data_IF_803893793482
#
_entry.id   IF_803893793482
#
_cell.length_a   1.000
_cell.length_b   1.000
_cell.length_c   1.000
_cell.angle_alpha   90.00
_cell.angle_beta   90.00
_cell.angle_gamma   90.00
#
_symmetry.space_group_name_H-M   'P 1'
#
loop_
_entity.id
_entity.type
_entity.pdbx_description
1 polymer ?
#
# COMPACT_ATOMS: atom_id res chain seq x y z
N UNK A 1 -43.68 -31.76 33.47
CA UNK A 1 -42.48 -30.82 33.77
C UNK A 1 -41.96 -30.77 32.53
N UNK A 2 -42.23 -29.72 31.52
CA UNK A 2 -41.23 -29.60 30.59
C UNK A 2 -40.65 -28.21 30.71
N UNK A 3 -39.24 -28.10 30.82
CA UNK A 3 -38.44 -27.27 30.99
C UNK A 3 -38.08 -26.33 29.51
N UNK A 4 -38.79 -25.26 29.69
CA UNK A 4 -38.46 -24.26 28.16
C UNK A 4 -36.94 -23.83 28.08
N UNK A 5 -36.34 -24.13 27.32
CA UNK A 5 -34.76 -23.66 27.14
C UNK A 5 -34.89 -22.16 26.57
N UNK A 6 -35.10 -21.01 27.35
CA UNK A 6 -35.25 -19.56 26.48
C UNK A 6 -33.82 -19.07 25.88
N UNK A 7 -33.51 -19.16 24.85
CA UNK A 7 -32.17 -18.54 24.07
C UNK A 7 -32.54 -17.60 23.96
N UNK A 8 -31.88 -16.35 24.87
CA UNK A 8 -31.60 -15.33 25.12
C UNK A 8 -30.57 -14.74 23.60
N UNK A 9 -31.04 -14.59 22.34
CA UNK A 9 -30.48 -13.78 21.50
C UNK A 9 -30.24 -12.28 21.62
N UNK A 10 -29.08 -12.20 22.45
CA UNK A 10 -28.41 -10.60 22.50
C UNK A 10 -28.57 -10.22 21.20
N UNK A 11 -28.73 -8.77 20.97
CA UNK A 11 -28.35 -7.91 19.78
C UNK A 11 -27.18 -7.66 19.38
N UNK A 12 -26.79 -7.84 18.46
CA UNK A 12 -25.39 -7.55 17.89
C UNK A 12 -25.48 -6.20 17.73
N UNK A 13 -25.32 -5.48 18.90
CA UNK A 13 -24.86 -3.54 18.69
C UNK A 13 -24.09 -3.71 16.94
N UNK A 14 -23.80 -2.51 16.56
CA UNK A 14 -23.17 -1.81 15.52
C UNK A 14 -21.71 -1.59 15.99
N UNK A 15 -20.90 -2.81 15.69
CA UNK A 15 -19.69 -2.82 16.11
C UNK A 15 -18.84 -1.29 15.73
N UNK A 16 -18.10 -0.65 17.23
CA UNK A 16 -17.66 1.17 17.04
C UNK A 16 -16.56 1.40 15.88
N UNK A 17 -17.42 2.39 15.17
CA UNK A 17 -16.29 3.25 14.39
C UNK A 17 -14.92 3.41 14.84
N UNK A 18 -13.71 3.83 14.48
CA UNK A 18 -12.29 4.18 15.06
C UNK A 18 -11.97 2.07 15.50
N UNK A 19 -11.89 1.30 14.52
CA UNK A 19 -10.49 0.43 14.77
C UNK A 19 -9.18 0.98 14.84
N UNK A 20 -8.66 1.51 16.28
CA UNK A 20 -7.43 1.68 16.31
C UNK A 20 -6.10 0.88 15.39
N UNK A 21 -5.23 1.65 14.55
CA UNK A 21 -4.33 0.73 13.97
C UNK A 21 -2.98 -0.11 15.27
N UNK A 22 -3.38 -1.39 15.33
CA UNK A 22 -2.61 -1.90 16.51
C UNK A 22 -1.19 -1.18 16.48
N UNK A 23 -0.51 -0.84 17.57
CA UNK A 23 0.72 -0.85 17.97
C UNK A 23 1.53 -1.60 19.16
N UNK A 24 2.09 -2.19 18.91
CA UNK A 24 2.98 -3.57 19.25
C UNK A 24 3.39 -3.02 20.55
N UNK A 25 3.39 -2.79 21.82
CA UNK A 25 4.30 -2.06 22.52
C UNK A 25 5.91 -3.28 22.45
N UNK A 26 6.46 -2.47 23.23
CA UNK A 26 8.10 -2.79 22.84
C UNK A 26 8.72 -3.55 21.96
N UNK A 27 8.70 -3.35 20.55
CA UNK A 27 9.24 -3.57 19.42
C UNK A 27 10.62 -4.04 19.38
N UNK A 28 11.43 -3.39 20.30
CA UNK A 28 12.55 -3.23 20.40
C UNK A 28 13.66 -2.37 18.75
N UNK A 29 12.54 -1.88 18.17
CA UNK A 29 13.45 -1.55 17.04
C UNK A 29 14.01 0.28 17.06
N UNK A 30 14.67 0.50 16.58
CA UNK A 30 15.26 1.78 17.62
C UNK A 30 14.49 2.82 15.90
N UNK A 31 15.65 4.22 16.03
CA UNK A 31 14.74 5.46 15.28
C UNK A 31 16.10 6.22 14.76
N UNK A 32 17.26 5.78 15.24
CA UNK A 32 18.40 6.38 15.22
C UNK A 32 18.93 6.53 13.62
N UNK A 33 17.71 6.20 12.47
CA UNK A 33 18.80 5.96 10.98
C UNK A 33 19.61 5.38 10.92
N UNK A 34 20.28 4.44 11.75
CA UNK A 34 21.14 3.83 11.38
C UNK A 34 20.95 2.55 10.32
N UNK A 35 22.35 2.14 9.93
CA UNK A 35 22.05 1.08 9.07
C UNK A 35 22.46 1.54 7.09
N UNK A 36 22.98 0.43 6.64
CA UNK A 36 22.71 1.29 4.88
C UNK A 36 21.08 1.24 4.46
N UNK A 37 21.49 2.62 3.61
CA UNK A 37 20.30 2.99 2.79
C UNK A 37 20.10 2.36 1.44
N UNK A 38 19.36 1.72 1.21
CA UNK A 38 19.52 0.90 -0.08
C UNK A 38 18.32 1.72 -0.90
N UNK A 39 18.70 1.23 -2.16
CA UNK A 39 17.79 2.33 -2.98
C UNK A 39 16.14 1.61 -3.14
N UNK A 40 16.10 0.37 -2.52
CA UNK A 40 14.61 -0.38 -2.05
C UNK A 40 14.07 0.28 -1.15
N UNK A 41 14.93 0.88 -0.14
CA UNK A 41 14.19 1.54 0.85
C UNK A 41 13.79 2.95 0.31
N UNK A 42 14.80 3.98 -0.49
CA UNK A 42 14.36 5.33 -0.66
C UNK A 42 12.81 4.42 -1.65
N UNK A 43 13.11 3.96 -2.44
CA UNK A 43 11.62 4.04 -3.58
C UNK A 43 10.65 3.54 -2.09
N UNK A 44 10.37 2.72 -1.28
CA UNK A 44 9.95 2.40 -0.31
C UNK A 44 9.12 3.18 0.21
N UNK A 45 10.05 4.44 0.77
CA UNK A 45 9.32 5.68 1.77
C UNK A 45 8.90 6.36 0.15
N UNK A 46 9.07 6.90 -0.57
CA UNK A 46 8.34 7.49 -1.83
C UNK A 46 7.08 6.97 -2.39
N UNK A 47 7.16 5.59 -2.12
CA UNK A 47 5.90 4.80 -2.25
C UNK A 47 4.51 5.28 -1.68
N UNK A 48 4.98 4.90 0.20
CA UNK A 48 4.36 5.40 1.09
C UNK A 48 3.71 6.86 0.93
N UNK A 49 4.49 7.48 0.84
CA UNK A 49 4.15 9.15 0.20
C UNK A 49 3.37 9.21 -0.62
N UNK A 50 3.34 8.54 -1.72
CA UNK A 50 2.60 8.46 -3.05
C UNK A 50 1.21 8.07 -2.68
N UNK A 51 1.10 6.91 -1.51
CA UNK A 51 0.02 6.29 -1.18
C UNK A 51 -1.00 7.44 -0.44
N UNK A 52 -0.35 8.25 0.16
CA UNK A 52 -1.16 9.21 1.22
C UNK A 52 -1.64 10.77 0.38
N UNK A 53 -0.77 10.38 -0.91
CA UNK A 53 -1.29 11.77 -1.63
C UNK A 53 -2.48 11.31 -2.70
N UNK A 54 -2.94 10.09 -2.43
CA UNK A 54 -4.14 10.09 -2.95
C UNK A 54 -5.33 8.76 -2.36
N UNK A 55 -4.97 8.46 -1.59
CA UNK A 55 -6.47 7.59 -0.57
C UNK A 55 -6.28 9.09 0.31
N UNK A 56 -5.77 10.01 1.04
CA UNK A 56 -6.41 11.27 1.82
C UNK A 56 -7.73 11.56 1.04
N UNK A 57 -7.61 12.15 -0.45
CA UNK A 57 -8.73 12.58 -1.06
C UNK A 57 -9.21 11.84 -1.54
N UNK A 58 -9.24 10.60 -2.05
CA UNK A 58 -10.17 9.39 -2.34
C UNK A 58 -11.42 9.35 -0.63
N UNK A 59 -10.30 8.84 0.07
CA UNK A 59 -11.42 8.66 1.42
C UNK A 59 -12.07 9.91 1.94
N UNK A 60 -11.89 11.24 1.89
CA UNK A 60 -12.60 12.50 2.20
C UNK A 60 -13.75 12.31 0.80
N UNK A 61 -12.93 12.14 -0.46
CA UNK A 61 -14.98 11.39 -1.52
C UNK A 61 -15.56 10.84 -1.13
N UNK A 62 -15.40 9.94 -0.77
CA UNK A 62 -16.00 8.49 0.03
C UNK A 62 -16.55 8.59 0.93
N UNK A 63 -16.60 9.66 2.26
CA UNK A 63 -16.78 9.89 3.44
C UNK A 63 -18.34 10.73 3.32
N UNK A 64 -17.98 12.05 1.92
CA UNK A 64 -18.75 13.26 1.34
C UNK A 64 -19.71 13.13 0.56
N UNK A 65 -19.42 11.75 -0.24
CA UNK A 65 -20.20 11.84 -1.31
C UNK A 65 -20.98 10.01 -1.32
N UNK A 66 -21.03 9.26 -0.46
CA UNK A 66 -21.39 8.13 -0.24
C UNK A 66 -22.76 7.93 0.02
N UNK A 67 -24.27 7.79 0.08
CA UNK A 67 -25.19 7.08 0.58
C UNK A 67 -25.36 6.13 1.27
N UNK A 68 -24.14 5.08 1.47
CA UNK A 68 -23.60 4.17 2.51
C UNK A 68 -22.90 4.18 2.99
N UNK A 69 -23.76 4.37 4.49
CA UNK A 69 -22.94 4.50 5.96
C UNK A 69 -21.87 4.12 6.40
N UNK A 70 -21.76 2.95 6.17
CA UNK A 70 -20.49 1.87 6.06
C UNK A 70 -19.50 2.55 5.20
N UNK A 71 -19.24 2.63 3.77
CA UNK A 71 -18.62 3.27 2.67
C UNK A 71 -18.18 4.60 3.44
N UNK A 72 -19.04 5.03 3.45
CA UNK A 72 -18.71 6.57 4.53
C UNK A 72 -17.67 6.93 5.43
N UNK A 73 -18.51 6.07 6.32
CA UNK A 73 -17.05 5.85 7.46
C UNK A 73 -15.81 4.46 7.42
N UNK A 74 -15.51 3.98 6.58
CA UNK A 74 -14.84 3.37 5.71
C UNK A 74 -13.68 4.53 5.29
N UNK A 75 -14.44 5.47 4.26
CA UNK A 75 -13.24 6.27 3.46
C UNK A 75 -12.96 7.49 4.71
N UNK A 76 -14.29 7.91 5.93
CA UNK A 76 -13.36 8.47 7.04
C UNK A 76 -12.30 8.29 7.38
N UNK A 77 -12.31 6.84 7.72
CA UNK A 77 -11.02 6.27 8.69
C UNK A 77 -10.05 6.19 7.72
N UNK A 78 -10.24 5.72 6.90
CA UNK A 78 -8.66 5.65 5.86
C UNK A 78 -7.90 6.87 5.29
N UNK A 79 -8.91 7.76 5.18
CA UNK A 79 -8.32 8.96 4.98
C UNK A 79 -7.50 9.81 6.44
N UNK A 80 -8.10 9.55 7.42
CA UNK A 80 -7.60 9.55 9.09
C UNK A 80 -6.26 9.39 9.41
N UNK A 81 -6.23 7.69 8.84
CA UNK A 81 -4.88 7.10 9.22
C UNK A 81 -4.05 7.14 8.07
N UNK A 82 -4.23 7.39 6.81
CA UNK A 82 -3.38 7.78 6.10
C UNK A 82 -2.36 9.44 6.47
N UNK A 83 -3.51 10.13 7.01
CA UNK A 83 -2.86 11.68 7.41
C UNK A 83 -1.21 11.22 8.39
N UNK A 84 -1.97 10.25 9.15
CA UNK A 84 -1.23 9.83 10.48
C UNK A 84 -0.08 9.02 9.70
N UNK A 85 0.21 8.11 8.63
CA UNK A 85 1.18 7.56 8.24
C UNK A 85 1.93 8.29 7.53
N UNK A 86 1.10 9.33 6.91
CA UNK A 86 1.76 10.24 5.98
C UNK A 86 2.92 11.57 7.18
N UNK A 87 2.51 11.37 7.95
CA UNK A 87 3.51 12.38 9.24
C UNK A 87 4.63 11.16 9.43
N UNK A 88 4.50 9.94 9.47
CA UNK A 88 5.54 9.29 9.62
C UNK A 88 6.33 8.94 8.54
N UNK A 89 5.73 8.67 7.65
CA UNK A 89 6.78 8.65 6.46
C UNK A 89 7.76 10.18 6.14
N UNK A 90 7.13 11.45 6.03
CA UNK A 90 7.77 12.29 6.16
C UNK A 90 8.88 12.60 7.09
N UNK A 91 8.38 12.32 8.23
CA UNK A 91 9.54 12.50 9.54
C UNK A 91 10.73 11.16 8.80
N UNK A 92 10.41 10.32 8.68
CA UNK A 92 11.74 9.52 8.19
C UNK A 92 12.34 9.67 6.89
N UNK A 93 11.85 10.46 6.18
CA UNK A 93 12.18 10.87 4.93
C UNK A 93 13.34 12.34 5.21
N UNK A 94 12.27 13.12 5.95
CA UNK A 94 13.55 14.28 6.56
C UNK A 94 14.66 13.81 6.87
N UNK A 95 14.88 12.41 8.58
CA UNK A 95 15.79 12.38 8.94
C UNK A 95 16.85 11.49 7.95
N UNK A 96 16.41 11.10 6.69
CA UNK A 96 17.32 10.23 5.78
C UNK A 96 17.46 10.71 4.70
N UNK A 97 16.96 12.35 4.29
CA UNK A 97 17.67 12.82 3.38
C UNK A 97 16.96 12.44 2.15
N UNK A 98 15.67 11.73 2.01
CA UNK A 98 14.55 11.72 0.89
C UNK A 98 14.20 12.61 0.45
N UNK A 99 14.09 12.56 -0.81
CA UNK A 99 13.27 13.98 -1.57
C UNK A 99 11.53 12.73 -1.65
N UNK A 100 10.63 14.13 -0.83
CA UNK A 100 9.60 12.98 -1.33
C UNK A 100 8.60 14.05 -2.54
N UNK A 101 7.56 13.67 -3.24
CA UNK A 101 6.70 14.15 -4.30
C UNK A 101 5.48 14.66 -3.36
N UNK A 102 4.69 15.93 -3.74
CA UNK A 102 4.08 16.23 -3.56
C UNK A 102 2.56 16.24 -4.14
N UNK A 103 2.79 15.54 -4.52
CA UNK A 103 1.56 15.21 -6.06
C UNK A 103 1.27 13.92 -6.56
N UNK A 104 0.20 13.66 -6.66
CA UNK A 104 0.11 11.63 -6.94
C UNK A 104 0.63 11.77 -8.23
N UNK A 105 1.17 10.77 -8.83
CA UNK A 105 1.53 10.03 -10.31
C UNK A 105 0.49 10.26 -10.86
N UNK A 106 0.65 9.96 -12.10
CA UNK A 106 -0.33 10.21 -13.28
C UNK A 106 -1.23 9.03 -12.62
N UNK A 107 -1.22 7.53 -12.49
CA UNK A 107 -2.20 6.46 -12.49
C UNK A 107 -2.84 6.98 -10.97
N UNK A 108 -2.57 7.27 -10.16
CA UNK A 108 -3.57 8.08 -8.98
C UNK A 108 -4.29 9.14 -9.30
N UNK A 109 -3.27 10.30 -10.23
CA UNK A 109 -4.62 11.29 -10.23
C UNK A 109 -6.10 10.67 -11.34
N UNK A 110 -5.44 9.45 -12.10
CA UNK A 110 -6.54 8.65 -13.10
C UNK A 110 -7.59 8.11 -12.23
N UNK A 111 -7.15 7.61 -10.76
CA UNK A 111 -7.85 6.84 -10.16
C UNK A 111 -9.59 7.93 -9.73
N UNK A 112 -8.04 9.14 -8.94
CA UNK A 112 -9.33 10.34 -8.29
C UNK A 112 -10.10 10.76 -9.28
N UNK A 113 -9.72 11.19 -10.26
CA UNK A 113 -10.59 11.56 -11.84
C UNK A 113 -12.05 10.35 -11.94
N UNK A 114 -11.99 9.09 -11.74
CA UNK A 114 -12.63 8.46 -11.63
C UNK A 114 -14.05 8.27 -10.59
N UNK A 115 -13.17 8.79 -9.57
CA UNK A 115 -13.96 9.00 -8.58
C UNK A 115 -14.58 10.38 -8.21
N UNK A 116 -13.94 11.15 -9.08
CA UNK A 116 -14.38 12.55 -9.16
C UNK A 116 -15.50 12.35 -9.97
N UNK A 117 -15.38 11.55 -11.37
CA UNK A 117 -16.55 11.68 -12.51
C UNK A 117 -17.40 10.63 -12.29
N UNK A 118 -17.13 9.72 -11.27
CA UNK A 118 -18.24 8.98 -10.72
C UNK A 118 -19.91 9.56 -10.80
N UNK A 119 -20.98 9.25 -11.58
CA UNK A 119 -22.29 9.43 -12.11
C UNK A 119 -23.18 9.50 -10.55
N UNK A 120 -23.12 8.33 -10.16
CA UNK A 120 -24.07 8.10 -8.67
C UNK A 120 -23.06 7.75 -7.89
N UNK A 121 -23.52 7.95 -6.05
CA UNK A 121 -22.72 7.24 -4.66
C UNK A 121 -22.45 6.39 -5.00
N UNK A 122 -23.37 5.23 -5.67
CA UNK A 122 -22.84 3.97 -5.60
C UNK A 122 -21.85 3.95 -6.63
N UNK A 123 -21.69 4.20 -7.69
CA UNK A 123 -20.65 4.06 -8.59
C UNK A 123 -19.20 4.54 -8.12
N UNK A 124 -19.58 5.39 -7.49
CA UNK A 124 -18.44 6.06 -6.31
C UNK A 124 -17.94 4.86 -5.51
N UNK A 125 -18.60 4.35 -4.79
CA UNK A 125 -18.31 3.54 -4.03
C UNK A 125 -17.36 1.91 -4.14
N UNK A 126 -18.13 1.43 -5.24
CA UNK A 126 -17.76 0.54 -6.25
C UNK A 126 -15.98 1.55 -6.42
N UNK A 127 -15.73 2.02 -7.36
CA UNK A 127 -14.45 2.49 -7.68
C UNK A 127 -13.63 2.68 -6.25
N UNK A 128 -13.93 3.44 -5.52
CA UNK A 128 -13.31 3.49 -4.10
C UNK A 128 -12.80 2.49 -3.60
N UNK A 129 -13.58 1.20 -3.44
CA UNK A 129 -13.58 -0.09 -2.84
C UNK A 129 -12.49 -0.80 -3.79
N UNK A 130 -12.75 -1.04 -4.96
CA UNK A 130 -11.59 -1.55 -5.96
C UNK A 130 -10.90 -1.13 -6.13
N UNK A 131 -10.35 0.02 -6.53
CA UNK A 131 -8.89 1.19 -6.63
C UNK A 131 -8.13 1.21 -5.35
N UNK A 132 -8.48 1.19 -4.37
CA UNK A 132 -7.88 0.96 -2.78
C UNK A 132 -7.62 -0.34 -2.68
N UNK A 133 -8.92 -1.45 -2.65
CA UNK A 133 -8.43 -2.77 -2.39
C UNK A 133 -6.98 -3.18 -2.84
N UNK A 134 -7.39 -3.30 -4.41
CA UNK A 134 -6.26 -3.40 -5.10
C UNK A 134 -4.41 -3.18 -5.28
N UNK A 135 -4.91 -1.79 -4.49
CA UNK A 135 -3.42 -1.21 -4.12
C UNK A 135 -3.35 -1.58 -2.99
N UNK A 136 -4.31 -1.62 -1.88
CA UNK A 136 -3.65 -2.66 -0.82
C UNK A 136 -3.01 -3.88 -0.83
N UNK A 137 -3.41 -5.06 -1.74
CA UNK A 137 -2.73 -6.29 -2.13
C UNK A 137 -1.87 -6.34 -3.00
N UNK A 138 -1.51 -5.23 -3.35
CA UNK A 138 0.04 -4.75 -4.31
C UNK A 138 1.33 -4.35 -3.40
N UNK A 139 0.67 -3.58 -2.68
CA UNK A 139 1.69 -3.49 -1.89
C UNK A 139 2.08 -3.83 -0.52
N UNK A 140 0.62 -4.79 0.20
CA UNK A 140 1.15 -5.72 1.30
C UNK A 140 2.12 -6.66 1.55
N UNK A 141 2.48 -7.30 0.08
CA UNK A 141 3.72 -8.28 -0.09
C UNK A 141 4.96 -7.20 -0.42
N UNK A 142 4.73 -5.93 -0.89
CA UNK A 142 5.78 -5.26 -1.25
C UNK A 142 6.40 -4.47 0.59
N UNK A 143 6.03 -4.38 1.36
CA UNK A 143 6.06 -3.47 2.58
C UNK A 143 6.60 -5.17 3.57
N UNK A 144 6.09 -6.17 3.25
CA UNK A 144 6.49 -7.01 4.30
C UNK A 144 8.28 -7.54 3.85
N UNK A 145 8.24 -7.36 2.90
CA UNK A 145 9.86 -7.57 2.00
C UNK A 145 10.83 -6.66 2.05
N UNK A 146 10.05 -4.98 2.41
CA UNK A 146 11.05 -4.06 2.64
C UNK A 146 11.17 -4.02 4.26
N UNK A 147 10.38 -4.59 5.11
CA UNK A 147 10.79 -4.84 7.02
C UNK A 147 11.47 -5.74 7.25
N UNK A 148 11.71 -7.28 6.39
CA UNK A 148 12.53 -8.20 6.41
C UNK A 148 13.62 -7.96 6.26
N UNK A 149 14.06 -7.21 5.01
CA UNK A 149 15.26 -7.24 4.34
C UNK A 149 15.93 -6.20 4.68
N UNK A 150 15.53 -4.72 5.10
CA UNK A 150 16.24 -3.70 5.53
C UNK A 150 17.55 -3.39 5.95
N UNK A 151 18.09 -2.71 5.83
CA UNK A 151 19.32 -2.54 7.04
C UNK A 151 19.01 -1.47 7.95
N UNK A 152 18.28 -0.07 7.52
CA UNK A 152 18.31 0.97 8.49
C UNK A 152 17.12 0.81 8.79
N UNK A 153 17.20 1.40 10.18
CA UNK A 153 15.89 0.86 11.69
C UNK A 153 15.19 1.87 11.42
N UNK A 154 15.12 3.11 10.67
CA UNK A 154 13.96 4.06 10.69
C UNK A 154 12.95 3.68 9.39
N UNK A 155 13.65 3.08 8.49
CA UNK A 155 12.74 2.12 7.53
C UNK A 155 12.41 0.68 7.89
N UNK A 156 12.62 0.25 8.65
CA UNK A 156 12.18 -1.11 9.65
C UNK A 156 11.28 -0.52 10.19
N UNK A 157 11.17 0.53 10.93
CA UNK A 157 10.09 0.98 11.73
C UNK A 157 8.42 1.09 11.10
N UNK A 158 8.99 2.17 10.13
CA UNK A 158 8.13 2.90 8.92
C UNK A 158 7.72 1.09 7.98
N UNK A 159 8.12 0.56 7.65
CA UNK A 159 7.59 -1.00 7.11
C UNK A 159 6.52 -1.84 8.27
N UNK A 160 6.80 -1.48 9.55
CA UNK A 160 6.28 -2.31 10.68
C UNK A 160 4.67 -1.81 10.34
N UNK A 161 4.75 0.15 10.43
CA UNK A 161 3.46 0.99 10.77
C UNK A 161 2.57 0.37 9.38
N UNK A 162 3.02 0.93 8.24
CA UNK A 162 2.86 0.51 7.13
C UNK A 162 1.80 -0.96 7.15
N UNK A 163 2.61 -1.67 7.30
CA UNK A 163 1.89 -2.98 7.15
C UNK A 163 0.82 -3.18 8.03
N UNK A 164 1.02 -2.31 9.26
CA UNK A 164 -0.05 -2.57 10.10
C UNK A 164 -1.65 -1.64 9.82
N UNK A 165 -1.35 -0.45 9.13
CA UNK A 165 -2.25 0.20 8.33
C UNK A 165 -2.85 -0.60 7.37
N UNK A 166 -1.90 -1.11 6.39
CA UNK A 166 -2.72 -1.62 5.50
C UNK A 166 -3.54 -2.84 5.18
N UNK A 167 -2.72 -3.63 6.61
CA UNK A 167 -4.00 -4.88 6.93
C UNK A 167 -5.15 -4.33 7.36
N UNK A 168 -5.14 -3.11 8.35
CA UNK A 168 -6.17 -2.65 8.90
C UNK A 168 -7.47 -1.92 7.59
N UNK A 169 -6.47 -1.03 7.02
CA UNK A 169 -7.81 -0.78 5.41
C UNK A 169 -7.93 -1.63 4.68
N UNK A 170 -7.34 -3.12 4.52
CA UNK A 170 -7.96 -4.30 3.83
C UNK A 170 -9.23 -4.59 4.67
N UNK A 171 -9.36 -4.60 5.79
CA UNK A 171 -10.53 -5.47 6.50
C UNK A 171 -11.26 -3.81 6.83
N UNK A 172 -11.25 -2.96 6.73
CA UNK A 172 -12.49 -1.66 6.64
C UNK A 172 -13.00 -1.58 5.25
N UNK A 173 -11.99 -2.09 3.78
CA UNK A 173 -12.93 -1.97 2.69
C UNK A 173 -13.56 -3.13 2.68
N UNK A 174 -12.81 -4.41 3.23
CA UNK A 174 -13.50 -5.85 2.96
C UNK A 174 -15.20 -5.68 3.90
N UNK A 175 -14.93 -4.89 4.80
CA UNK A 175 -16.17 -4.55 5.76
C UNK A 175 -17.69 -4.01 5.06
N UNK A 176 -16.88 -3.21 4.10
CA UNK A 176 -18.16 -3.07 2.74
C UNK A 176 -18.93 -3.29 2.43
N UNK A 177 -18.90 -5.07 2.16
CA UNK A 177 -19.39 -5.81 1.82
C UNK A 177 -19.67 -5.97 0.17
N UNK A 178 -18.93 -4.67 -0.34
CA UNK A 178 -19.13 -4.83 -2.08
C UNK A 178 -17.40 -4.91 -2.77
N UNK A 179 -16.64 -5.54 -1.69
CA UNK A 179 -15.40 -6.29 -2.43
C UNK A 179 -15.45 -7.12 -3.20
N UNK A 180 -15.34 -6.93 -4.66
CA UNK A 180 -15.24 -7.81 -5.63
C UNK A 180 -13.75 -8.79 -5.69
N UNK A 181 -14.18 -9.66 -4.55
CA UNK A 181 -13.05 -10.89 -4.74
C UNK A 181 -12.84 -11.17 -5.91
N UNK A 182 -13.42 -11.81 -6.87
CA UNK A 182 -13.19 -12.07 -8.18
C UNK A 182 -12.21 -11.27 -9.31
N UNK A 183 -12.21 -10.18 -9.00
CA UNK A 183 -11.20 -9.35 -9.80
C UNK A 183 -10.12 -9.48 -9.15
N UNK A 184 -9.98 -9.79 -7.72
CA UNK A 184 -8.69 -9.75 -7.45
C UNK A 184 -7.80 -10.65 -7.86
N UNK A 185 -6.18 -10.34 -8.33
CA UNK A 185 -5.36 -10.98 -8.55
C UNK A 185 -4.89 -12.54 -7.86
N UNK A 186 -5.09 -13.66 -8.63
CA UNK A 186 -5.18 -14.97 -8.44
C UNK A 186 -3.65 -15.14 -7.62
N UNK A 187 -3.62 -15.89 -6.95
CA UNK A 187 -1.63 -16.22 -5.70
C UNK A 187 -1.53 -16.62 -6.78
N UNK A 188 -0.27 -16.85 -6.70
CA UNK A 188 0.75 -17.23 -7.27
C UNK A 188 0.65 -18.85 -6.99
N UNK A 189 0.65 -20.05 -7.68
CA UNK A 189 1.09 -21.28 -7.37
C UNK A 189 2.31 -21.50 -6.73
N UNK A 190 1.72 -22.31 -5.37
CA UNK A 190 2.78 -22.60 -4.89
C UNK A 190 4.58 -23.17 -5.09
N UNK A 191 5.44 -23.11 -5.36
CA UNK A 191 6.93 -23.55 -5.91
C UNK A 191 6.79 -25.55 -5.61
N UNK A 192 6.84 -25.70 -6.25
CA UNK A 192 7.09 -27.62 -6.54
C UNK A 192 7.99 -27.72 -5.25
N UNK A 193 7.30 -29.04 -4.06
CA UNK A 193 7.91 -29.01 -2.98
C UNK A 193 9.53 -29.58 -2.94
N UNK A 194 10.34 -28.66 -3.12
CA UNK A 194 11.84 -29.07 -2.36
C UNK A 194 12.26 -28.79 -1.51
N UNK A 195 13.01 -29.94 -0.61
CA UNK A 195 13.45 -30.13 0.84
C UNK A 195 14.46 -28.60 1.32
N UNK A 196 13.71 -27.45 1.86
CA UNK A 196 14.18 -27.11 2.59
C UNK A 196 12.75 -26.39 3.41
N UNK A 197 13.47 -25.47 4.33
CA UNK A 197 12.21 -24.48 5.39
C UNK A 197 11.66 -23.73 4.44
N UNK A 198 10.35 -24.12 5.04
CA UNK A 198 8.87 -23.69 3.89
C UNK A 198 9.33 -22.36 3.02
N UNK A 199 9.86 -22.85 1.67
CA UNK A 199 10.45 -21.46 0.80
C UNK A 199 9.23 -20.79 0.82
N UNK A 200 9.51 -19.59 1.24
CA UNK A 200 8.48 -18.34 0.86
C UNK A 200 9.03 -18.47 -0.70
N UNK A 201 8.34 -18.60 -2.07
CA UNK A 201 9.01 -18.68 -3.16
C UNK A 201 9.42 -17.47 -3.74
N UNK A 202 10.69 -17.21 -4.23
CA UNK A 202 10.77 -16.23 -4.74
C UNK A 202 9.78 -15.50 -6.06
N UNK A 203 9.54 -16.80 -6.92
CA UNK A 203 8.38 -16.51 -7.81
C UNK A 203 6.93 -15.86 -7.42
N UNK A 204 6.58 -16.01 -5.51
CA UNK A 204 5.58 -15.27 -4.67
C UNK A 204 5.68 -14.04 -4.65
N UNK A 205 7.29 -13.14 -4.88
CA UNK A 205 7.88 -12.23 -5.04
C UNK A 205 7.52 -11.73 -5.98
N UNK A 206 7.83 -12.48 -7.10
CA UNK A 206 8.08 -11.80 -8.61
C UNK A 206 6.81 -11.49 -9.19
N UNK A 207 5.88 -12.57 -8.61
CA UNK A 207 4.23 -12.60 -9.19
C UNK A 207 3.65 -11.16 -8.68
N UNK A 208 3.87 -10.94 -7.24
CA UNK A 208 3.85 -9.43 -7.25
C UNK A 208 4.29 -8.24 -8.47
N UNK A 209 5.73 -8.48 -9.18
CA UNK A 209 5.52 -7.51 -9.70
C UNK A 209 5.47 -7.88 -10.99
N UNK A 210 4.57 -8.68 -11.81
CA UNK A 210 4.26 -9.39 -12.36
C UNK A 210 3.14 -8.65 -13.21
N UNK A 211 2.43 -8.49 -12.35
CA UNK A 211 0.92 -7.95 -12.66
C UNK A 211 0.97 -6.52 -12.43
N UNK A 212 1.51 -5.97 -13.84
CA UNK A 212 2.18 -4.94 -14.45
C UNK A 212 0.60 -3.90 -14.83
N UNK A 213 0.48 -2.65 -15.37
CA UNK A 213 -0.22 -2.26 -15.92
C UNK A 213 -0.29 -2.63 -16.91
N UNK A 214 -1.64 -2.80 -18.30
CA UNK A 214 -1.57 -3.05 -18.98
C UNK A 214 -0.71 -2.09 -20.12
N UNK A 215 0.15 -2.79 -20.55
CA UNK A 215 1.06 -1.32 -21.62
C UNK A 215 2.39 -1.26 -21.06
N UNK A 216 3.02 -1.29 -19.71
CA UNK A 216 4.46 -1.49 -19.54
C UNK A 216 5.04 -2.63 -19.20
N UNK A 217 5.97 -3.56 -20.35
CA UNK A 217 6.90 -4.38 -20.11
C UNK A 217 8.04 -4.11 -19.24
N UNK A 218 8.51 -5.23 -18.12
CA UNK A 218 9.70 -4.94 -17.93
C UNK A 218 10.34 -4.92 -18.55
N UNK A 219 10.71 -5.82 -19.23
CA UNK A 219 11.86 -5.40 -20.83
C UNK A 219 12.12 -4.08 -21.17
N UNK A 220 10.97 -3.57 -21.54
CA UNK A 220 11.22 -2.27 -21.93
C UNK A 220 11.95 -1.22 -20.65
N UNK A 221 11.61 -1.51 -19.54
CA UNK A 221 12.36 -0.69 -18.20
C UNK A 221 13.91 -0.96 -18.33
N UNK A 222 14.16 -2.03 -18.55
CA UNK A 222 15.26 -2.52 -18.53
C UNK A 222 16.19 -2.06 -20.12
N UNK A 223 15.19 -2.19 -21.05
CA UNK A 223 16.05 -1.39 -22.32
C UNK A 223 16.64 0.11 -22.03
N UNK A 224 15.16 0.94 -21.39
CA UNK A 224 15.55 1.93 -21.02
C UNK A 224 16.46 2.51 -20.05
N UNK A 225 16.61 1.48 -18.98
CA UNK A 225 17.79 2.04 -17.71
C UNK A 225 19.10 1.50 -18.48
N UNK A 226 19.38 0.47 -19.56
CA UNK A 226 20.48 0.02 -20.43
C UNK A 226 20.82 1.61 -21.47
N UNK A 227 20.06 2.07 -22.25
CA UNK A 227 20.39 2.99 -22.94
C UNK A 227 20.48 4.57 -22.04
N UNK A 228 19.63 4.55 -21.03
CA UNK A 228 20.46 5.87 -20.19
C UNK A 228 21.90 5.04 -19.47
N UNK A 229 22.60 4.46 -19.30
CA UNK A 229 23.99 3.72 -18.62
C UNK A 229 24.60 3.89 -20.16
N UNK A 230 24.80 3.61 -21.15
CA UNK A 230 25.18 3.66 -22.58
C UNK A 230 25.46 5.62 -22.56
N UNK A 231 24.17 6.20 -22.48
CA UNK A 231 24.39 7.71 -23.25
C UNK A 231 25.23 8.28 -21.95
N UNK A 232 25.22 7.66 -20.15
CA UNK A 232 25.90 8.58 -19.43
C UNK A 232 27.27 8.29 -18.99
N UNK A 233 27.48 7.17 -19.78
CA UNK A 233 29.01 6.64 -20.01
C UNK A 233 29.68 7.56 -21.12
N UNK A 234 29.08 7.64 -22.46
CA UNK A 234 29.62 8.35 -23.33
C UNK A 234 29.81 9.79 -23.23
N UNK A 235 28.37 10.39 -22.27
CA UNK A 235 28.64 11.82 -22.15
C UNK A 235 29.70 12.50 -20.93
N UNK A 236 30.22 11.91 -19.62
CA UNK A 236 31.39 11.11 -19.01
C UNK A 236 32.45 11.40 -19.73
N UNK A 237 32.39 10.45 -20.76
CA UNK A 237 33.87 9.98 -21.44
C UNK A 237 33.93 11.12 -21.96
N UNK A 238 33.18 11.65 -22.68
CA UNK A 238 33.25 12.98 -23.44
C UNK A 238 33.96 14.47 -22.60
N UNK A 239 33.39 14.22 -21.71
CA UNK A 239 33.64 15.69 -20.60
C UNK A 239 35.33 15.74 -20.24
N UNK A 240 35.95 14.35 -19.76
CA UNK A 240 36.70 14.12 -19.29
C UNK A 240 38.11 13.76 -20.94
N UNK A 241 38.02 13.42 -22.06
CA UNK A 241 38.41 13.82 -23.31
C UNK A 241 39.13 14.99 -23.78
N UNK A 242 38.01 16.48 -23.17
CA UNK A 242 38.54 17.63 -23.10
C UNK A 242 38.85 18.48 -22.48
N UNK A 243 40.00 17.93 -21.74
CA UNK A 243 40.89 18.86 -20.56
C UNK A 243 42.43 18.42 -21.22
#
# INVERSE_FOLDING_TARGET
MAMILAFLLAPVGPARADVPVPVPPNTGLTTKGTGVLSAADRDFVVKVRLAGLWEIPAGNMAAERSEDPRVAEVGRSIAAQHVTLDKLDIAVAKQLGIALPNEPNRDQEGWLNEMRNAATPQQLDQVFIDRLRAAHGKIFPAIATIRASTRNDSVRKLAQQANQFVMTHMTLLESSGIVDYGSLPTAPAPAAAGGGPVPVDNQMLAAAEANGIPGVSTSVILLVLAGALVAGVVTTMRIFRTR
#
